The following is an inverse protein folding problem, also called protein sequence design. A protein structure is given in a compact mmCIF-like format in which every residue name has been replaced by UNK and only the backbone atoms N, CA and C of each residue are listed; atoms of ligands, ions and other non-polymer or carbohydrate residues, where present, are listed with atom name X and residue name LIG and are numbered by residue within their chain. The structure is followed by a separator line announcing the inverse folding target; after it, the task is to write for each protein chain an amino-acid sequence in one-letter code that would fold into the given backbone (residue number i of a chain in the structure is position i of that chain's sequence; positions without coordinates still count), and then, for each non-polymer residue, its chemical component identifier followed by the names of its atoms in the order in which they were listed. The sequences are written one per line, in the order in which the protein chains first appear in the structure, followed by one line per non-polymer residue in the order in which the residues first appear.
data_IF_739976896051
#
_entry.id   IF_739976896051
#
_cell.length_a   1.000
_cell.length_b   1.000
_cell.length_c   1.000
_cell.angle_alpha   90.00
_cell.angle_beta   90.00
_cell.angle_gamma   90.00
#
_symmetry.space_group_name_H-M   'P 1'
#
loop_
_entity.id
_entity.type
_entity.pdbx_description
1 polymer ?
#
# COMPACT_ATOMS: atom_id res chain seq x y z
N UNK A 1 52.25 72.30 40.00
CA UNK A 1 50.90 72.32 39.75
C UNK A 1 50.81 71.30 38.16
N UNK A 2 50.36 69.88 38.61
CA UNK A 2 50.73 68.58 37.46
C UNK A 2 48.81 68.59 37.22
N UNK A 3 48.49 68.93 35.92
CA UNK A 3 47.38 68.47 35.38
C UNK A 3 47.45 67.01 35.03
N UNK A 4 46.23 66.35 35.31
CA UNK A 4 46.07 65.32 35.44
C UNK A 4 45.12 64.95 33.41
N UNK A 5 45.95 63.76 33.16
CA UNK A 5 45.90 63.49 31.83
C UNK A 5 44.34 62.62 31.78
N UNK A 6 42.90 62.95 31.19
CA UNK A 6 42.19 62.21 30.90
C UNK A 6 42.01 61.19 30.41
N UNK A 7 42.07 59.54 30.70
CA UNK A 7 42.26 58.45 29.92
C UNK A 7 40.34 58.63 29.21
N UNK A 8 40.44 58.37 28.34
CA UNK A 8 39.56 58.12 27.39
C UNK A 8 39.24 56.98 27.60
N UNK A 9 38.12 56.27 28.28
CA UNK A 9 37.15 55.41 28.24
C UNK A 9 36.71 54.66 26.90
N UNK A 10 37.49 53.99 26.57
CA UNK A 10 37.18 53.46 25.51
C UNK A 10 35.49 52.61 25.27
N UNK A 11 34.80 52.94 24.82
CA UNK A 11 33.30 52.13 24.71
C UNK A 11 33.40 50.96 24.23
N UNK A 12 32.74 49.85 24.80
CA UNK A 12 32.88 48.51 24.23
C UNK A 12 31.96 48.44 22.97
N UNK A 13 32.72 48.51 21.44
CA UNK A 13 31.88 48.34 20.61
C UNK A 13 30.95 47.25 20.43
N UNK A 14 29.82 47.76 20.33
CA UNK A 14 28.60 46.69 19.95
C UNK A 14 28.85 45.85 19.52
N UNK A 15 29.67 44.41 19.38
CA UNK A 15 29.00 43.53 18.40
C UNK A 15 28.03 43.43 17.59
N UNK A 16 28.47 43.78 16.17
CA UNK A 16 26.77 44.20 15.11
C UNK A 16 26.66 42.28 15.23
N UNK A 17 25.25 42.71 15.18
CA UNK A 17 24.25 41.48 15.33
C UNK A 17 24.02 40.91 13.74
N UNK A 18 24.81 39.36 13.72
CA UNK A 18 24.48 39.02 12.17
C UNK A 18 22.97 39.35 11.55
N UNK A 19 23.50 39.64 9.66
CA UNK A 19 22.10 40.27 9.65
C UNK A 19 20.91 38.63 9.72
N UNK A 20 19.28 39.15 9.86
CA UNK A 20 18.49 38.43 9.62
C UNK A 20 18.24 37.44 9.11
N UNK A 21 18.20 36.44 9.65
CA UNK A 21 18.66 34.94 8.26
C UNK A 21 17.72 33.87 8.68
N UNK A 22 17.02 32.90 8.26
CA UNK A 22 16.07 31.89 8.78
C UNK A 22 16.26 31.32 9.85
N UNK A 23 17.24 31.11 10.02
CA UNK A 23 17.49 30.49 10.63
C UNK A 23 17.88 31.48 12.47
N UNK A 24 17.73 32.85 12.16
CA UNK A 24 17.37 34.04 13.27
C UNK A 24 16.09 34.05 13.74
N UNK A 25 15.25 33.79 13.15
CA UNK A 25 13.44 34.00 12.88
C UNK A 25 13.31 33.42 14.40
N UNK A 26 11.90 33.70 15.08
CA UNK A 26 11.61 33.30 15.72
C UNK A 26 10.88 32.11 15.82
N UNK A 27 10.63 30.73 16.70
CA UNK A 27 10.08 29.43 16.12
C UNK A 27 8.75 29.70 15.48
N UNK A 28 7.95 30.13 16.49
CA UNK A 28 6.47 30.89 15.51
C UNK A 28 6.24 31.27 14.35
N UNK A 29 7.43 32.18 13.87
CA UNK A 29 8.03 32.60 12.47
C UNK A 29 8.03 31.29 12.04
N UNK A 30 9.10 30.61 11.95
CA UNK A 30 9.46 29.59 11.62
C UNK A 30 8.08 28.47 11.28
N UNK A 31 7.65 27.98 12.29
CA UNK A 31 6.62 27.46 11.98
C UNK A 31 5.89 27.72 10.84
N UNK A 32 5.25 29.09 10.56
CA UNK A 32 4.54 29.79 9.58
C UNK A 32 4.87 29.18 8.34
N UNK A 33 6.40 29.68 8.03
CA UNK A 33 7.02 29.41 7.20
C UNK A 33 7.32 28.06 6.86
N UNK A 34 7.62 27.41 6.98
CA UNK A 34 7.72 25.87 7.17
C UNK A 34 6.13 24.93 6.85
N UNK A 35 5.26 25.18 7.43
CA UNK A 35 3.67 25.28 6.74
C UNK A 35 3.03 25.58 5.55
N UNK A 36 4.04 26.61 4.93
CA UNK A 36 3.17 27.43 4.18
C UNK A 36 4.48 27.03 2.16
N UNK A 37 5.57 26.12 3.03
CA UNK A 37 6.60 25.75 1.57
C UNK A 37 6.51 24.02 1.20
N UNK A 38 6.28 24.12 0.08
CA UNK A 38 6.51 22.48 0.04
C UNK A 38 7.25 21.48 0.20
N UNK A 39 7.23 20.01 -0.08
CA UNK A 39 7.79 19.27 1.21
C UNK A 39 9.05 19.00 0.81
N UNK A 40 10.01 19.31 -0.45
CA UNK A 40 10.94 19.56 -1.24
C UNK A 40 11.79 20.65 -0.66
N UNK A 41 11.14 21.66 -0.20
CA UNK A 41 11.74 22.95 0.09
C UNK A 41 11.71 22.84 1.89
N UNK A 42 10.81 21.82 2.91
CA UNK A 42 11.08 21.72 3.73
C UNK A 42 12.06 20.75 3.95
N UNK A 43 12.40 19.56 3.53
CA UNK A 43 14.02 18.63 3.29
C UNK A 43 15.03 19.41 3.00
N UNK A 44 14.68 20.32 2.14
CA UNK A 44 15.98 21.06 1.97
C UNK A 44 16.75 22.14 3.23
N UNK A 45 15.65 22.45 3.63
CA UNK A 45 16.07 23.55 4.95
C UNK A 45 16.35 22.63 5.85
N UNK A 46 15.78 21.50 6.03
CA UNK A 46 16.04 20.73 7.10
C UNK A 46 17.56 20.49 6.92
N UNK A 47 18.31 20.13 5.61
CA UNK A 47 19.74 19.75 5.68
C UNK A 47 20.42 20.82 5.48
N UNK A 48 19.59 22.33 5.75
CA UNK A 48 20.93 23.65 5.66
C UNK A 48 22.09 23.92 6.87
N UNK A 49 21.36 23.59 8.19
CA UNK A 49 22.43 23.74 9.33
C UNK A 49 21.32 22.89 10.61
N UNK A 50 22.08 22.56 11.95
CA UNK A 50 21.38 21.47 12.65
C UNK A 50 20.18 22.84 13.81
N UNK A 51 20.50 24.00 14.00
CA UNK A 51 19.04 24.65 14.37
C UNK A 51 17.76 24.40 13.76
N UNK A 52 17.71 24.90 12.26
CA UNK A 52 16.95 24.34 10.96
C UNK A 52 16.07 22.92 11.26
N UNK A 53 17.11 21.85 11.67
CA UNK A 53 16.84 21.07 11.03
C UNK A 53 16.13 20.24 12.81
N UNK A 54 16.43 20.55 13.63
CA UNK A 54 15.86 20.92 14.91
C UNK A 54 14.69 21.08 15.51
N UNK A 55 14.45 22.25 14.62
CA UNK A 55 12.94 22.76 14.85
C UNK A 55 11.84 22.09 13.48
N UNK A 56 12.20 21.82 12.33
CA UNK A 56 11.67 20.90 11.46
C UNK A 56 11.49 19.61 12.09
N UNK A 57 12.38 19.02 12.65
CA UNK A 57 11.86 18.01 13.17
C UNK A 57 10.92 18.00 14.35
N UNK A 58 10.80 18.78 15.77
CA UNK A 58 10.23 19.06 16.51
C UNK A 58 8.65 19.83 15.94
N UNK A 59 8.46 20.06 14.19
CA UNK A 59 7.12 20.96 14.59
C UNK A 59 6.15 19.97 14.16
N UNK A 60 6.43 18.66 13.93
CA UNK A 60 5.72 17.52 13.67
C UNK A 60 4.75 17.82 12.16
N UNK A 61 5.45 18.51 11.13
CA UNK A 61 4.64 18.77 9.54
C UNK A 61 4.08 17.44 8.85
N UNK A 62 2.94 17.66 8.70
CA UNK A 62 2.46 16.81 7.60
C UNK A 62 3.28 16.81 6.76
N UNK A 63 3.54 15.68 5.85
CA UNK A 63 3.54 15.78 4.75
C UNK A 63 2.63 15.88 3.19
N UNK A 64 1.57 15.62 3.94
CA UNK A 64 0.97 15.12 2.87
C UNK A 64 0.54 14.68 1.65
N UNK A 65 1.52 13.17 1.73
CA UNK A 65 1.70 12.48 0.45
C UNK A 65 0.45 11.69 0.02
N UNK A 66 -0.38 11.81 -0.51
CA UNK A 66 -1.03 11.14 -1.55
C UNK A 66 -0.81 9.78 -1.57
N UNK A 67 0.58 9.60 -2.57
CA UNK A 67 0.63 8.43 -3.37
C UNK A 67 2.55 8.59 -2.77
N UNK A 68 2.65 7.17 -2.72
CA UNK A 68 3.99 6.77 -2.76
C UNK A 68 4.51 5.55 -3.17
N UNK A 69 5.61 5.49 -4.38
CA UNK A 69 5.88 3.98 -5.04
C UNK A 69 7.24 4.32 -5.05
N UNK A 70 8.07 2.73 -4.37
CA UNK A 70 9.36 2.41 -4.66
C UNK A 70 9.38 1.62 -5.77
N UNK A 71 10.47 2.04 -6.62
CA UNK A 71 10.98 1.03 -7.38
C UNK A 71 12.20 0.26 -7.15
N UNK A 72 12.59 -0.72 -6.81
CA UNK A 72 13.49 -1.25 -7.06
C UNK A 72 14.62 -1.63 -8.54
N UNK A 73 14.48 -0.53 -9.74
CA UNK A 73 15.16 -0.86 -10.61
C UNK A 73 16.35 -1.81 -10.81
N UNK A 74 17.38 -1.90 -10.02
CA UNK A 74 18.50 -2.20 -10.49
C UNK A 74 19.29 -2.88 -9.02
N UNK A 75 20.38 -3.48 -8.66
CA UNK A 75 21.24 -3.76 -7.40
C UNK A 75 21.77 -2.59 -7.56
N UNK A 76 21.89 -1.11 -8.10
CA UNK A 76 22.90 0.00 -7.91
C UNK A 76 21.62 1.10 -8.34
N UNK A 77 20.34 0.60 -8.05
CA UNK A 77 19.04 2.00 -8.45
C UNK A 77 17.71 2.20 -7.66
N UNK A 78 17.94 2.90 -7.19
CA UNK A 78 16.07 2.67 -6.75
C UNK A 78 15.72 3.90 -7.17
N UNK A 79 14.43 3.97 -7.52
CA UNK A 79 13.89 5.26 -7.65
C UNK A 79 12.38 5.37 -6.68
N UNK A 80 12.47 6.52 -6.57
CA UNK A 80 10.75 6.92 -5.69
C UNK A 80 9.78 7.78 -6.31
N UNK A 81 8.51 7.74 -6.65
CA UNK A 81 7.32 8.96 -7.12
C UNK A 81 6.69 8.81 -6.05
N UNK A 82 6.39 9.96 -5.15
CA UNK A 82 5.79 10.67 -4.25
C UNK A 82 4.47 12.06 -4.67
N UNK A 83 3.31 11.98 -4.40
CA UNK A 83 2.49 12.43 -5.29
C UNK A 83 1.87 13.17 -4.16
N UNK A 84 2.02 14.60 -3.97
CA UNK A 84 0.59 15.54 -2.98
C UNK A 84 -0.15 15.57 -3.95
N UNK A 85 -1.09 16.82 -3.23
CA UNK A 85 -1.93 17.33 -4.24
C UNK A 85 -1.47 18.16 -5.25
N UNK A 86 -0.13 19.16 -5.28
CA UNK A 86 -0.05 20.13 -5.50
C UNK A 86 1.18 19.43 -6.70
N UNK A 87 2.27 18.49 -5.75
CA UNK A 87 3.12 18.35 -6.78
C UNK A 87 3.56 16.58 -7.16
N UNK A 88 4.78 16.51 -8.18
CA UNK A 88 5.04 14.75 -8.31
C UNK A 88 6.36 15.29 -8.16
N UNK A 89 6.91 14.25 -7.07
CA UNK A 89 8.09 14.25 -7.07
C UNK A 89 8.66 13.04 -7.42
N UNK A 90 9.88 12.88 -8.41
CA UNK A 90 10.50 11.99 -8.63
C UNK A 90 12.50 11.89 -7.87
N UNK A 91 12.61 11.18 -6.84
CA UNK A 91 14.03 10.94 -6.68
C UNK A 91 14.72 9.69 -7.32
N UNK A 92 15.72 9.66 -7.36
CA UNK A 92 16.48 8.67 -7.70
C UNK A 92 17.95 8.12 -7.12
N UNK A 93 17.91 7.23 -6.38
CA UNK A 93 19.33 6.87 -5.79
C UNK A 93 19.90 6.11 -6.91
N UNK A 94 21.44 6.51 -6.88
CA UNK A 94 22.24 5.25 -7.63
C UNK A 94 23.52 5.31 -6.82
N UNK A 95 23.95 3.82 -6.34
CA UNK A 95 25.06 3.22 -5.68
C UNK A 95 26.12 3.67 -6.45
N UNK A 96 27.63 4.21 -6.00
CA UNK A 96 28.62 5.25 -5.93
C UNK A 96 29.71 4.44 -5.16
N UNK A 97 30.19 3.32 -5.68
CA UNK A 97 30.95 3.00 -4.37
C UNK A 97 30.24 2.67 -3.08
N UNK A 98 30.66 2.86 -2.05
CA UNK A 98 30.08 3.21 -0.56
C UNK A 98 29.34 4.39 -0.36
N UNK A 99 29.13 5.06 -1.42
CA UNK A 99 28.61 6.31 -1.11
C UNK A 99 26.72 6.00 -1.61
N UNK A 100 26.02 6.46 -1.19
CA UNK A 100 24.78 7.10 -2.29
C UNK A 100 24.47 8.45 -3.17
N UNK A 101 24.04 8.23 -4.60
CA UNK A 101 23.91 9.50 -4.89
C UNK A 101 22.40 9.99 -4.92
N UNK A 102 22.03 11.18 -4.60
CA UNK A 102 20.37 11.14 -4.22
C UNK A 102 20.25 12.41 -5.58
N UNK A 103 19.35 12.37 -6.55
CA UNK A 103 19.28 13.35 -7.61
C UNK A 103 17.91 13.12 -7.89
N UNK A 104 17.26 14.38 -6.84
CA UNK A 104 15.97 15.17 -8.12
C UNK A 104 15.97 15.84 -8.43
N UNK A 105 16.94 16.32 -9.75
CA UNK A 105 16.77 17.45 -10.41
C UNK A 105 18.12 17.95 -10.26
N UNK A 106 18.46 17.76 -8.85
CA UNK A 106 19.94 18.26 -8.24
C UNK A 106 20.77 16.78 -7.83
N UNK A 107 22.04 16.22 -8.01
CA UNK A 107 23.01 15.43 -7.70
C UNK A 107 23.30 15.72 -5.96
N UNK A 108 22.97 15.21 -4.85
CA UNK A 108 24.31 14.98 -3.99
C UNK A 108 24.02 13.70 -3.22
N UNK A 109 25.76 13.69 -3.00
CA UNK A 109 26.43 12.57 -2.10
C UNK A 109 25.74 11.95 -0.73
N UNK A 110 25.71 11.13 -0.34
CA UNK A 110 25.54 10.30 0.85
C UNK A 110 26.57 9.38 1.30
N UNK A 111 27.85 10.23 1.73
CA UNK A 111 29.15 9.16 1.81
C UNK A 111 29.09 8.16 3.09
N UNK A 112 29.33 6.55 2.65
CA UNK A 112 29.37 5.52 3.51
C UNK A 112 28.33 5.21 4.01
N UNK A 113 26.71 5.07 2.63
CA UNK A 113 25.77 4.38 3.10
C UNK A 113 25.09 3.94 1.47
N UNK A 114 24.55 2.68 1.35
CA UNK A 114 24.09 2.05 0.35
C UNK A 114 22.66 2.41 0.30
N UNK A 115 22.42 2.44 -0.73
CA UNK A 115 21.29 3.56 -1.42
C UNK A 115 20.05 2.68 -0.93
N UNK A 116 20.03 1.61 0.10
CA UNK A 116 18.19 0.78 0.71
C UNK A 116 18.70 1.66 1.52
N UNK A 117 19.29 1.85 2.55
CA UNK A 117 19.31 2.61 3.87
C UNK A 117 19.35 4.01 3.59
N UNK A 118 19.60 4.69 2.70
CA UNK A 118 19.52 5.85 2.51
C UNK A 118 17.65 5.80 2.08
N UNK A 119 17.57 5.26 0.97
CA UNK A 119 16.26 5.35 0.94
C UNK A 119 15.42 5.24 1.72
N UNK A 120 15.27 4.32 2.51
CA UNK A 120 14.58 3.90 3.78
C UNK A 120 14.53 4.65 4.76
N UNK A 121 15.77 5.70 4.97
CA UNK A 121 15.88 6.96 5.90
C UNK A 121 15.05 7.86 5.49
N UNK A 122 14.95 8.69 4.27
CA UNK A 122 14.35 9.46 3.84
C UNK A 122 13.07 9.04 3.82
N UNK A 123 12.27 8.11 3.37
CA UNK A 123 11.25 7.78 3.35
C UNK A 123 10.52 7.30 4.71
N UNK A 124 11.02 6.80 5.68
CA UNK A 124 10.93 7.14 6.75
C UNK A 124 10.69 8.55 7.52
N UNK A 125 11.83 9.60 7.60
CA UNK A 125 11.53 11.26 7.75
C UNK A 125 10.54 11.38 7.11
N UNK A 126 10.41 11.48 5.76
CA UNK A 126 9.24 11.99 5.31
C UNK A 126 7.94 11.45 5.41
N UNK A 127 7.46 9.92 6.11
CA UNK A 127 6.09 9.34 6.80
C UNK A 127 6.46 9.72 8.12
N UNK A 128 6.82 10.03 8.84
CA UNK A 128 6.96 9.85 10.40
C UNK A 128 6.09 11.03 10.81
N UNK A 129 5.93 11.97 10.26
CA UNK A 129 4.60 12.96 10.62
C UNK A 129 3.18 13.17 9.69
N UNK A 130 3.48 12.13 8.77
CA UNK A 130 2.33 12.07 8.36
C UNK A 130 1.25 11.49 8.76
N UNK A 131 0.09 12.54 8.71
CA UNK A 131 -1.21 12.82 9.41
C UNK A 131 -2.46 12.63 8.34
N UNK A 132 -2.05 12.61 7.41
CA UNK A 132 -3.15 12.76 6.53
C UNK A 132 -3.43 11.40 5.76
N UNK A 133 -4.31 11.04 4.88
CA UNK A 133 -4.62 9.56 4.79
C UNK A 133 -3.68 9.56 3.29
N UNK A 134 -2.97 8.61 3.38
CA UNK A 134 -2.38 8.28 2.06
C UNK A 134 -3.08 7.65 1.40
N UNK A 135 -3.32 7.81 -0.13
CA UNK A 135 -4.41 7.31 -0.99
C UNK A 135 -3.48 5.49 -1.38
N UNK A 136 -1.91 5.32 -1.96
CA UNK A 136 -1.65 4.31 -2.35
C UNK A 136 -0.09 4.45 -1.75
N UNK A 137 0.33 3.12 -1.42
CA UNK A 137 1.67 3.11 -0.81
C UNK A 137 2.12 1.64 -1.51
N UNK A 138 3.00 1.52 -2.68
CA UNK A 138 3.48 0.53 -3.56
C UNK A 138 4.74 0.19 -3.21
N UNK A 139 5.32 -0.79 -3.60
CA UNK A 139 6.76 -1.49 -3.73
C UNK A 139 6.49 -2.38 -4.68
N UNK A 140 7.78 -2.12 -5.42
CA UNK A 140 7.70 -2.30 -6.87
C UNK A 140 9.03 -3.59 -6.41
N UNK A 141 9.36 -4.51 -5.95
CA UNK A 141 10.40 -5.31 -5.50
C UNK A 141 11.17 -5.97 -6.07
N UNK A 142 12.09 -6.47 -6.44
CA UNK A 142 12.86 -7.36 -7.53
C UNK A 142 13.90 -8.44 -6.72
N UNK A 143 14.02 -9.57 -7.12
CA UNK A 143 14.46 -10.85 -6.00
C UNK A 143 15.81 -10.35 -6.01
N UNK A 144 16.33 -9.61 -7.29
CA UNK A 144 17.90 -9.46 -7.12
C UNK A 144 18.47 -8.19 -6.46
N UNK A 145 17.75 -7.44 -5.41
CA UNK A 145 17.93 -6.81 -4.88
C UNK A 145 17.32 -7.03 -3.71
N UNK A 146 17.29 -8.17 -2.96
CA UNK A 146 16.75 -8.32 -1.62
C UNK A 146 17.33 -7.94 -0.33
N UNK A 147 18.86 -7.45 -0.32
CA UNK A 147 20.19 -6.96 0.50
C UNK A 147 19.20 -6.08 0.56
N UNK A 148 19.08 -4.85 -0.58
CA UNK A 148 18.73 -3.55 -0.42
C UNK A 148 17.24 -3.23 0.20
N UNK A 149 16.61 -4.30 -0.16
CA UNK A 149 15.32 -4.14 0.22
C UNK A 149 14.99 -4.24 1.80
N UNK A 150 15.86 -5.52 2.27
CA UNK A 150 16.17 -5.63 3.68
C UNK A 150 16.49 -4.10 4.65
N UNK A 151 17.77 -3.22 4.05
CA UNK A 151 18.14 -2.28 4.70
C UNK A 151 16.56 -1.21 4.39
N UNK A 152 16.45 -1.54 3.46
CA UNK A 152 15.46 0.06 3.05
C UNK A 152 14.17 -0.20 3.93
N UNK A 153 13.84 -1.60 4.45
CA UNK A 153 13.04 -1.77 4.88
C UNK A 153 12.56 -1.91 6.60
N UNK A 154 14.01 -2.23 7.11
CA UNK A 154 14.67 -2.23 7.86
C UNK A 154 14.81 -0.26 8.67
N UNK A 155 15.35 -0.01 8.05
CA UNK A 155 15.24 1.71 8.03
C UNK A 155 13.92 2.21 8.19
N UNK A 156 12.92 1.57 7.36
CA UNK A 156 11.56 2.61 7.02
C UNK A 156 10.62 2.03 8.42
N UNK A 157 10.77 0.99 8.48
CA UNK A 157 9.75 0.20 9.71
C UNK A 157 10.52 0.82 10.87
N UNK A 158 11.34 0.88 11.23
CA UNK A 158 12.53 1.74 12.39
C UNK A 158 11.65 3.17 12.65
N UNK A 159 11.73 4.18 11.72
CA UNK A 159 10.90 5.45 11.67
C UNK A 159 9.81 5.06 11.78
N UNK A 160 8.63 4.35 11.03
CA UNK A 160 7.19 4.16 11.40
C UNK A 160 6.82 3.39 12.77
N UNK A 161 8.06 2.73 13.30
CA UNK A 161 7.77 2.43 14.54
C UNK A 161 7.75 3.62 15.70
N UNK A 162 8.23 4.51 15.20
CA UNK A 162 8.36 5.68 16.82
C UNK A 162 7.61 6.41 16.41
N UNK A 163 6.28 6.23 15.18
CA UNK A 163 5.05 6.85 15.59
C UNK A 163 3.79 7.08 16.93
N UNK A 164 3.63 7.89 16.74
CA UNK A 164 2.22 7.80 18.34
C UNK A 164 0.85 7.07 17.32
N UNK A 165 0.89 6.96 15.90
CA UNK A 165 -0.28 6.51 15.76
C UNK A 165 0.20 5.84 13.93
N UNK A 166 -0.10 4.60 13.96
CA UNK A 166 -0.03 3.97 12.53
C UNK A 166 -0.22 4.48 11.40
N UNK A 167 0.40 4.07 10.66
CA UNK A 167 0.20 4.95 9.36
C UNK A 167 -1.21 4.90 8.64
N UNK A 168 -2.21 5.46 8.50
CA UNK A 168 -3.27 6.25 7.60
C UNK A 168 -2.95 5.77 6.01
N UNK A 169 -3.50 4.63 5.60
CA UNK A 169 -3.36 4.26 4.43
C UNK A 169 -4.83 3.73 3.55
N UNK A 170 -5.23 3.45 2.11
CA UNK A 170 -6.05 3.28 1.44
C UNK A 170 -5.88 2.29 0.91
N UNK A 171 -4.59 1.92 0.64
CA UNK A 171 -4.21 1.29 -0.71
C UNK A 171 -2.62 0.78 -0.68
N UNK A 172 -2.71 -0.68 -0.16
CA UNK A 172 -1.11 -1.66 -0.03
C UNK A 172 -0.99 -2.19 -1.36
N UNK A 173 0.18 -1.95 -1.91
CA UNK A 173 0.02 -2.47 -3.10
C UNK A 173 2.19 -2.76 -2.66
N UNK A 174 2.08 -4.13 -3.32
CA UNK A 174 3.36 -5.13 -3.23
C UNK A 174 3.48 -5.91 -4.09
N UNK A 175 4.73 -5.29 -4.89
CA UNK A 175 4.91 -5.99 -6.21
C UNK A 175 6.45 -6.74 -6.11
N UNK A 176 6.68 -8.02 -6.06
CA UNK A 176 7.98 -8.84 -5.66
C UNK A 176 7.78 -9.82 -5.12
N UNK A 177 8.65 -10.49 -4.69
CA UNK A 177 8.59 -11.87 -3.89
C UNK A 177 7.67 -11.97 -2.54
N UNK A 178 6.98 -12.84 -2.39
CA UNK A 178 5.97 -12.94 -1.84
C UNK A 178 6.54 -13.50 -0.43
N UNK A 179 7.64 -12.94 0.68
CA UNK A 179 7.79 -12.65 2.16
C UNK A 179 7.13 -12.42 2.87
N UNK A 180 6.30 -13.14 3.74
CA UNK A 180 5.51 -13.05 4.79
C UNK A 180 6.06 -11.54 5.79
N UNK A 181 7.68 -12.32 6.51
CA UNK A 181 7.76 -11.50 7.30
C UNK A 181 8.20 -9.86 6.95
N UNK A 182 8.86 -9.85 5.94
CA UNK A 182 9.08 -8.83 5.19
C UNK A 182 7.75 -7.76 4.81
N UNK A 183 6.35 -8.49 4.10
CA UNK A 183 5.45 -7.80 3.73
C UNK A 183 4.60 -7.29 5.31
N UNK A 184 4.55 -8.47 6.68
CA UNK A 184 3.93 -8.26 7.51
C UNK A 184 4.96 -6.98 8.57
N UNK A 185 6.20 -6.86 8.24
CA UNK A 185 7.19 -5.58 8.95
C UNK A 185 6.62 -4.31 8.22
N UNK A 186 5.93 -4.15 7.30
CA UNK A 186 5.23 -2.90 6.67
C UNK A 186 4.20 -3.05 7.31
N UNK A 187 3.46 -3.83 6.96
CA UNK A 187 1.65 -4.09 6.91
C UNK A 187 1.17 -3.82 8.61
N UNK A 188 1.83 -3.92 9.82
CA UNK A 188 2.03 -4.16 11.06
C UNK A 188 2.09 -2.40 11.47
N UNK A 189 2.86 -1.61 11.06
CA UNK A 189 2.73 -0.25 10.78
C UNK A 189 1.40 0.52 10.41
N UNK A 190 0.44 0.02 9.47
CA UNK A 190 -0.17 0.54 8.96
C UNK A 190 -1.36 -0.06 9.62
N UNK A 191 -2.97 1.58 9.64
CA UNK A 191 -4.03 1.59 10.52
C UNK A 191 -5.09 0.57 9.57
N UNK A 192 -5.19 -0.25 10.69
CA UNK A 192 -6.16 -1.34 10.24
C UNK A 192 -7.83 -1.31 9.30
N UNK A 193 -8.10 0.67 10.40
CA UNK A 193 -9.20 0.68 9.85
C UNK A 193 -9.32 2.21 8.68
N UNK A 194 -8.35 2.16 8.50
CA UNK A 194 -8.29 3.14 7.08
C UNK A 194 -7.82 2.23 6.01
N UNK A 195 -7.63 1.06 5.88
CA UNK A 195 -6.84 0.07 4.74
C UNK A 195 -8.40 -0.64 4.05
N UNK A 196 -8.30 -0.15 3.09
CA UNK A 196 -9.51 -0.52 1.65
C UNK A 196 -9.10 -1.52 1.04
N UNK A 197 -7.78 -1.68 0.41
CA UNK A 197 -7.90 -2.07 -1.06
C UNK A 197 -6.20 -3.01 -0.63
N UNK A 198 -5.59 -4.01 -0.63
CA UNK A 198 -4.62 -5.19 -0.43
C UNK A 198 -4.35 -5.77 -1.54
N UNK A 199 -3.44 -5.36 -2.30
CA UNK A 199 -2.60 -5.97 -3.82
C UNK A 199 -1.30 -6.97 -3.45
N UNK A 200 -1.25 -8.16 -3.47
CA UNK A 200 -0.06 -8.71 -3.34
C UNK A 200 0.30 -9.22 -4.90
N UNK A 201 1.02 -8.86 -5.55
CA UNK A 201 1.81 -9.57 -6.94
C UNK A 201 3.15 -10.24 -6.73
N UNK A 202 3.48 -11.41 -7.15
CA UNK A 202 4.39 -11.46 -7.37
C UNK A 202 4.72 -11.45 -8.86
N UNK A 203 5.63 -10.39 -8.85
CA UNK A 203 5.83 -9.95 -10.51
C UNK A 203 6.87 -11.14 -11.11
N UNK A 204 7.13 -12.11 -10.49
CA UNK A 204 8.35 -12.78 -11.29
C UNK A 204 8.10 -13.63 -11.97
N UNK A 205 6.23 -14.55 -11.81
CA UNK A 205 5.82 -15.13 -12.45
C UNK A 205 4.55 -14.81 -13.62
N UNK A 206 4.83 -13.81 -14.02
CA UNK A 206 4.51 -12.80 -15.17
C UNK A 206 5.24 -13.26 -16.60
N UNK A 207 6.31 -13.82 -15.85
CA UNK A 207 6.80 -14.15 -17.34
C UNK A 207 7.01 -15.39 -17.86
N UNK A 208 6.16 -16.12 -17.47
CA UNK A 208 5.96 -18.28 -18.06
C UNK A 208 6.34 -18.51 -17.15
N UNK A 209 6.75 -18.81 -15.96
CA UNK A 209 7.20 -19.21 -14.81
C UNK A 209 6.27 -20.34 -14.35
N UNK A 210 6.29 -21.67 -13.77
CA UNK A 210 5.13 -22.45 -12.94
C UNK A 210 4.59 -21.65 -11.62
N UNK A 211 3.75 -21.48 -11.44
CA UNK A 211 2.93 -20.78 -10.63
C UNK A 211 3.28 -21.40 -8.70
N UNK A 212 3.72 -20.68 -8.15
CA UNK A 212 3.99 -21.37 -6.83
C UNK A 212 3.29 -20.94 -6.08
N UNK A 213 3.01 -21.59 -4.69
CA UNK A 213 2.36 -21.43 -3.45
C UNK A 213 2.91 -20.81 -2.45
N UNK A 214 2.58 -20.13 -1.70
CA UNK A 214 3.17 -18.94 -1.14
C UNK A 214 2.51 -18.83 0.46
N UNK A 215 3.02 -19.32 1.57
CA UNK A 215 2.42 -19.47 2.49
C UNK A 215 1.57 -17.78 3.28
N UNK A 216 0.62 -17.17 3.29
CA UNK A 216 0.10 -16.10 3.60
C UNK A 216 -0.46 -16.05 5.06
N UNK A 217 -0.79 -16.90 5.73
CA UNK A 217 -1.87 -17.22 6.64
C UNK A 217 -1.56 -15.89 7.33
N UNK A 218 -0.41 -15.13 8.23
CA UNK A 218 -0.40 -14.98 9.06
C UNK A 218 -0.50 -13.21 8.80
N UNK A 219 -0.41 -12.97 7.16
CA UNK A 219 -0.47 -11.92 6.69
C UNK A 219 -2.50 -11.68 7.16
N UNK A 220 -2.74 -13.14 6.43
CA UNK A 220 -4.80 -13.07 6.75
C UNK A 220 -5.22 -13.23 7.96
N UNK A 221 -4.46 -13.17 8.90
CA UNK A 221 -4.71 -13.54 10.03
C UNK A 221 -4.72 -11.93 11.41
N UNK A 222 -4.64 -10.80 10.47
CA UNK A 222 -4.10 -9.45 10.67
C UNK A 222 -5.22 -8.51 10.83
N UNK A 223 -5.42 -7.54 11.68
CA UNK A 223 -6.40 -6.64 11.42
C UNK A 223 -6.79 -5.94 10.36
N UNK A 224 -5.30 -5.90 9.54
CA UNK A 224 -5.61 -4.61 8.45
C UNK A 224 -6.13 -6.10 7.28
N UNK A 225 -5.50 -6.97 7.14
CA UNK A 225 -5.86 -7.98 6.55
C UNK A 225 -8.23 -8.02 6.87
N UNK A 226 -8.40 -8.26 8.03
CA UNK A 226 -9.33 -8.29 9.12
C UNK A 226 -10.43 -7.19 7.98
N UNK A 227 -10.09 -6.19 8.06
CA UNK A 227 -10.96 -5.16 7.26
C UNK A 227 -10.51 -4.31 6.12
N UNK A 228 -9.88 -5.19 5.62
CA UNK A 228 -10.07 -4.92 3.96
C UNK A 228 -11.01 -5.31 3.21
N UNK A 229 -11.46 -4.08 2.13
CA UNK A 229 -12.70 -4.57 1.81
C UNK A 229 -12.43 -5.04 0.30
N UNK A 230 -11.27 -4.77 -0.39
CA UNK A 230 -10.91 -5.23 -1.73
C UNK A 230 -9.42 -6.21 -1.50
N UNK A 231 -9.21 -7.21 -2.34
CA UNK A 231 -7.78 -8.23 -2.14
C UNK A 231 -7.76 -8.40 -3.42
N UNK A 232 -6.61 -8.39 -3.87
CA UNK A 232 -6.08 -9.04 -5.16
C UNK A 232 -4.62 -9.71 -4.76
N UNK A 233 -4.70 -11.04 -5.18
CA UNK A 233 -3.53 -11.61 -5.21
C UNK A 233 -3.18 -12.60 -6.44
N UNK A 234 -1.84 -11.83 -7.29
CA UNK A 234 -1.40 -11.92 -8.90
C UNK A 234 -0.18 -12.62 -8.18
N UNK A 235 -0.18 -13.65 -9.69
CA UNK A 235 1.11 -14.42 -9.85
C UNK A 235 1.56 -15.72 -8.78
N UNK A 236 0.73 -15.67 -7.97
CA UNK A 236 0.95 -17.16 -6.46
C UNK A 236 -0.05 -17.76 -6.48
N UNK A 237 -0.07 -18.75 -5.95
CA UNK A 237 -1.09 -19.42 -5.09
C UNK A 237 -1.41 -19.23 -3.16
N UNK A 238 -2.55 -18.49 -3.10
CA UNK A 238 -2.21 -18.46 -2.37
C UNK A 238 -2.45 -19.44 -1.11
N UNK A 239 -1.57 -19.92 -0.46
CA UNK A 239 -1.67 -20.97 0.49
C UNK A 239 -2.51 -20.85 1.56
N UNK A 240 -3.68 -20.38 2.18
CA UNK A 240 -4.47 -20.49 3.12
C UNK A 240 -5.86 -21.04 2.83
N UNK A 241 -6.66 -21.32 3.94
CA UNK A 241 -7.92 -21.73 4.21
C UNK A 241 -8.62 -20.84 3.10
N UNK A 242 -9.60 -21.40 2.01
CA UNK A 242 -10.29 -19.77 1.24
C UNK A 242 -11.46 -19.15 1.99
N UNK A 243 -11.73 -19.47 3.26
CA UNK A 243 -12.21 -18.64 4.54
C UNK A 243 -11.97 -17.45 4.83
N UNK A 244 -10.60 -17.42 5.02
CA UNK A 244 -9.65 -16.04 4.82
C UNK A 244 -10.02 -14.67 3.78
N UNK A 245 -10.71 -15.23 2.56
CA UNK A 245 -11.55 -14.52 1.85
C UNK A 245 -12.91 -13.98 1.76
N UNK A 246 -13.77 -14.60 2.38
CA UNK A 246 -15.05 -14.55 2.87
C UNK A 246 -15.68 -13.27 2.39
N UNK A 247 -14.89 -12.37 3.05
CA UNK A 247 -15.46 -10.96 3.81
C UNK A 247 -14.80 -9.86 2.87
N UNK A 248 -14.42 -10.12 1.87
CA UNK A 248 -14.19 -8.91 1.03
C UNK A 248 -15.15 -9.14 0.20
N UNK A 249 -15.32 -7.44 -0.04
CA UNK A 249 -16.72 -7.29 -0.92
C UNK A 249 -16.06 -7.56 -2.98
N UNK A 250 -14.68 -7.45 -2.41
CA UNK A 250 -14.28 -7.53 -4.00
C UNK A 250 -12.76 -8.51 -3.81
N UNK A 251 -12.57 -9.32 -4.45
CA UNK A 251 -11.73 -10.24 -4.50
C UNK A 251 -10.81 -10.73 -5.56
N UNK A 252 -9.93 -10.95 -6.18
CA UNK A 252 -9.18 -11.93 -7.20
C UNK A 252 -8.18 -12.04 -6.91
N UNK A 253 -8.50 -13.33 -6.60
CA UNK A 253 -7.06 -14.23 -5.89
C UNK A 253 -6.94 -15.85 -6.77
N UNK A 254 -5.88 -16.67 -6.83
CA UNK A 254 -5.13 -17.65 -6.83
C UNK A 254 -5.38 -18.53 -5.47
N UNK A 255 -5.57 -19.84 -5.70
CA UNK A 255 -5.99 -20.77 -4.29
C UNK A 255 -5.66 -22.33 -5.05
N UNK A 256 -5.06 -22.64 -3.81
CA UNK A 256 -4.60 -24.26 -4.28
C UNK A 256 -5.83 -25.17 -4.42
N UNK A 257 -6.94 -25.05 -3.57
CA UNK A 257 -7.72 -26.07 -3.40
C UNK A 257 -9.23 -25.10 -3.27
N UNK A 258 -10.42 -25.54 -3.75
CA UNK A 258 -11.31 -25.30 -3.58
C UNK A 258 -12.79 -26.35 -3.63
N UNK A 259 -13.85 -26.07 -2.55
CA UNK A 259 -14.31 -27.62 -2.56
C UNK A 259 -15.48 -26.68 -2.49
N UNK A 260 -16.69 -27.60 -2.65
CA UNK A 260 -17.99 -27.28 -3.07
C UNK A 260 -19.10 -26.64 -1.49
N UNK A 261 -18.42 -27.12 -0.47
CA UNK A 261 -18.43 -26.18 0.89
C UNK A 261 -18.48 -24.95 0.82
N UNK A 262 -16.79 -24.89 0.49
CA UNK A 262 -16.24 -23.24 0.23
C UNK A 262 -17.05 -22.54 -0.51
N UNK A 263 -17.66 -23.12 -1.94
CA UNK A 263 -18.26 -22.12 -2.83
C UNK A 263 -19.73 -22.01 -2.44
N UNK A 264 -20.82 -23.01 -1.09
CA UNK A 264 -21.85 -22.91 -1.10
C UNK A 264 -21.64 -21.98 -0.13
N UNK A 265 -20.64 -21.85 1.13
CA UNK A 265 -20.82 -20.49 1.90
C UNK A 265 -20.31 -18.91 1.55
N UNK A 266 -19.70 -19.18 0.31
CA UNK A 266 -19.40 -17.84 -0.02
C UNK A 266 -20.33 -17.03 -1.15
N UNK A 267 -21.48 -17.94 -1.77
CA UNK A 267 -22.54 -18.22 -2.20
C UNK A 267 -23.63 -17.19 -1.27
N UNK A 268 -23.73 -17.95 -0.02
CA UNK A 268 -24.75 -17.59 1.14
C UNK A 268 -23.79 -16.25 1.48
N UNK A 269 -22.71 -16.21 2.18
CA UNK A 269 -22.59 -14.75 2.38
C UNK A 269 -22.35 -13.33 1.26
N UNK A 270 -22.21 -13.35 0.24
CA UNK A 270 -22.34 -12.76 -1.25
C UNK A 270 -23.87 -12.14 -0.68
N UNK A 271 -24.81 -12.96 -0.82
CA UNK A 271 -26.13 -13.30 -1.02
C UNK A 271 -26.37 -12.08 0.18
N UNK A 272 -25.73 -12.59 1.10
CA UNK A 272 -26.26 -11.54 2.86
C UNK A 272 -25.43 -10.64 2.87
N UNK A 273 -24.31 -10.16 1.47
CA UNK A 273 -23.84 -9.00 1.76
C UNK A 273 -24.39 -7.66 0.88
N UNK A 274 -25.04 -6.87 1.54
CA UNK A 274 -24.90 -5.55 0.70
C UNK A 274 -24.20 -4.84 -0.29
N UNK A 275 -23.04 -4.76 0.46
CA UNK A 275 -22.07 -4.54 -0.53
C UNK A 275 -21.49 -5.20 -1.31
N UNK A 276 -21.40 -6.71 -1.30
CA UNK A 276 -20.85 -7.83 -2.09
C UNK A 276 -20.73 -7.09 -3.79
N UNK A 277 -19.32 -7.31 -4.32
CA UNK A 277 -19.10 -6.57 -5.68
C UNK A 277 -18.95 -8.07 -6.84
N UNK A 278 -17.80 -8.34 -6.54
CA UNK A 278 -17.55 -9.53 -7.46
C UNK A 278 -16.54 -10.30 -6.58
N UNK A 279 -16.21 -11.44 -6.81
CA UNK A 279 -15.06 -12.61 -6.31
C UNK A 279 -14.73 -13.49 -7.73
N UNK A 280 -13.41 -13.61 -7.95
CA UNK A 280 -12.71 -13.98 -9.06
C UNK A 280 -11.78 -15.05 -8.34
N UNK A 281 -11.51 -16.15 -8.71
CA UNK A 281 -10.27 -17.17 -8.28
C UNK A 281 -10.15 -18.11 -9.50
N UNK A 282 -9.05 -18.58 -8.98
CA UNK A 282 -8.54 -19.27 -10.34
C UNK A 282 -7.94 -20.40 -9.32
N UNK A 283 -8.33 -21.57 -9.50
CA UNK A 283 -7.76 -22.67 -8.25
C UNK A 283 -7.15 -23.71 -8.97
N UNK A 284 -6.11 -24.85 -8.30
CA UNK A 284 -5.49 -25.80 -8.81
C UNK A 284 -6.15 -27.06 -8.80
N UNK A 285 -7.11 -27.28 -7.31
CA UNK A 285 -7.71 -28.47 -7.14
C UNK A 285 -9.20 -27.81 -6.83
N UNK A 286 -10.53 -29.20 -7.48
CA UNK A 286 -11.46 -29.38 -6.52
C UNK A 286 -11.82 -30.73 -6.61
N UNK A 287 -11.63 -30.85 -5.49
CA UNK A 287 -12.24 -32.56 -5.62
C UNK A 287 -13.21 -33.04 -5.80
N UNK A 288 -14.25 -32.31 -4.87
CA UNK A 288 -15.83 -32.94 -4.93
C UNK A 288 -16.72 -31.78 -6.13
N UNK A 289 -15.41 -31.63 -7.23
CA UNK A 289 -16.19 -30.85 -8.38
C UNK A 289 -17.92 -31.64 -8.79
N UNK A 290 -17.56 -32.87 -9.27
CA UNK A 290 -19.30 -33.71 -9.10
C UNK A 290 -20.54 -33.27 -8.78
N UNK A 291 -20.11 -32.98 -7.64
CA UNK A 291 -21.16 -32.39 -6.89
C UNK A 291 -21.75 -30.43 -6.69
N UNK A 292 -20.69 -30.23 -6.80
CA UNK A 292 -20.71 -28.78 -7.04
C UNK A 292 -21.58 -28.29 -8.33
N UNK A 293 -22.04 -29.07 -8.91
CA UNK A 293 -23.66 -29.15 -10.09
C UNK A 293 -24.80 -29.30 -8.95
N UNK A 294 -25.01 -30.58 -8.33
CA UNK A 294 -26.39 -31.00 -7.22
C UNK A 294 -26.37 -30.00 -6.42
N UNK A 295 -25.12 -29.41 -5.95
CA UNK A 295 -25.24 -28.46 -4.55
C UNK A 295 -25.89 -26.88 -5.39
N UNK A 296 -25.56 -26.46 -6.96
CA UNK A 296 -25.84 -25.33 -7.26
C UNK A 296 -27.23 -25.43 -7.87
N UNK A 297 -27.64 -26.55 -8.38
CA UNK A 297 -29.12 -27.02 -9.09
C UNK A 297 -28.65 -26.93 -10.37
N UNK A 298 -29.78 -26.34 -11.40
CA UNK A 298 -29.72 -26.66 -12.68
C UNK A 298 -29.06 -25.13 -13.14
N UNK A 299 -28.24 -25.47 -13.85
CA UNK A 299 -27.43 -23.65 -14.30
C UNK A 299 -28.43 -23.41 -15.64
N UNK A 300 -28.37 -22.08 -15.57
CA UNK A 300 -29.27 -21.24 -16.29
C UNK A 300 -28.21 -21.36 -17.85
N UNK A 301 -27.20 -20.72 -17.89
CA UNK A 301 -26.58 -21.67 -19.36
C UNK A 301 -25.36 -22.42 -19.06
N UNK A 302 -25.32 -23.74 -20.04
CA UNK A 302 -24.23 -24.29 -20.06
C UNK A 302 -24.00 -24.29 -21.18
N UNK A 303 -22.00 -23.98 -21.40
CA UNK A 303 -21.60 -24.41 -22.81
C UNK A 303 -20.71 -25.64 -22.54
N UNK A 304 -19.87 -26.15 -23.88
CA UNK A 304 -18.98 -27.00 -23.26
C UNK A 304 -17.87 -26.74 -22.50
N UNK A 305 -17.32 -25.04 -21.98
CA UNK A 305 -16.11 -24.50 -21.60
C UNK A 305 -16.29 -23.96 -19.76
N UNK A 306 -17.97 -23.98 -19.90
CA UNK A 306 -18.73 -23.21 -18.57
C UNK A 306 -20.11 -23.93 -18.26
N UNK A 307 -20.37 -22.70 -16.88
CA UNK A 307 -21.59 -22.89 -16.61
C UNK A 307 -21.78 -21.52 -15.86
N UNK A 308 -23.51 -21.26 -15.97
CA UNK A 308 -23.72 -19.84 -15.71
C UNK A 308 -25.00 -20.24 -14.74
N UNK A 309 -24.68 -19.54 -13.51
CA UNK A 309 -25.94 -19.90 -12.43
C UNK A 309 -26.95 -18.31 -12.21
N UNK A 310 -27.45 -17.63 -12.02
CA UNK A 310 -28.25 -16.59 -11.36
C UNK A 310 -29.39 -16.52 -10.16
N UNK A 311 -28.59 -16.11 -9.39
CA UNK A 311 -29.58 -16.14 -7.62
C UNK A 311 -30.32 -14.87 -7.51
N UNK A 312 -31.42 -14.47 -7.03
CA UNK A 312 -31.89 -13.25 -6.82
C UNK A 312 -31.27 -13.09 -5.37
N UNK A 313 -31.17 -11.53 -4.83
CA UNK A 313 -30.45 -11.14 -3.88
C UNK A 313 -31.76 -10.72 -3.24
N UNK A 314 -31.72 -11.51 -1.67
CA UNK A 314 -33.34 -11.10 -0.91
C UNK A 314 -33.51 -9.60 -0.28
N UNK A 315 -32.37 -9.06 -0.43
CA UNK A 315 -32.79 -7.70 0.11
C UNK A 315 -32.68 -6.67 -0.88
N UNK A 316 -32.34 -6.60 -2.01
CA UNK A 316 -32.59 -5.76 -3.38
C UNK A 316 -33.31 -6.66 -4.37
N UNK A 317 -33.74 -5.56 -5.73
CA UNK A 317 -33.74 -6.57 -7.53
C UNK A 317 -32.21 -6.99 -8.08
N UNK A 318 -31.04 -6.74 -6.98
CA UNK A 318 -29.79 -7.40 -8.26
C UNK A 318 -29.59 -9.22 -8.01
N UNK A 319 -29.08 -9.17 -8.77
CA UNK A 319 -28.85 -10.56 -9.37
C UNK A 319 -26.92 -11.00 -8.55
N UNK A 320 -27.11 -12.26 -8.29
CA UNK A 320 -25.72 -13.02 -8.32
C UNK A 320 -25.22 -13.48 -9.25
N UNK A 321 -24.49 -13.68 -10.00
CA UNK A 321 -24.14 -14.43 -11.26
C UNK A 321 -23.03 -15.15 -10.66
N UNK A 322 -23.05 -16.54 -10.70
CA UNK A 322 -22.02 -17.26 -10.69
C UNK A 322 -21.53 -17.85 -11.74
N UNK A 323 -20.43 -17.90 -11.93
CA UNK A 323 -19.86 -18.38 -13.23
C UNK A 323 -18.40 -19.77 -12.87
N UNK A 324 -18.59 -20.59 -13.79
CA UNK A 324 -17.75 -21.65 -13.31
C UNK A 324 -17.04 -22.02 -15.23
N UNK A 325 -15.96 -22.78 -15.15
CA UNK A 325 -15.38 -22.93 -16.57
C UNK A 325 -14.41 -24.01 -16.23
N UNK A 326 -14.58 -24.85 -16.76
CA UNK A 326 -13.33 -25.89 -17.40
C UNK A 326 -11.51 -25.78 -17.02
N UNK A 327 -11.16 -24.19 -17.44
CA UNK A 327 -10.10 -23.61 -17.42
C UNK A 327 -9.95 -23.41 -15.81
N UNK A 328 -10.24 -23.93 -15.21
CA UNK A 328 -10.35 -23.51 -13.19
C UNK A 328 -10.28 -22.12 -13.12
N UNK A 329 -11.37 -21.88 -13.31
CA UNK A 329 -11.78 -20.27 -12.70
C UNK A 329 -13.10 -20.53 -12.09
N UNK A 330 -13.81 -19.89 -11.09
CA UNK A 330 -14.74 -19.71 -10.51
C UNK A 330 -14.94 -17.86 -10.18
N UNK A 331 -16.09 -17.52 -10.70
CA UNK A 331 -16.42 -16.23 -10.49
C UNK A 331 -17.58 -16.23 -9.92
N UNK A 332 -17.76 -14.77 -8.80
CA UNK A 332 -19.14 -14.53 -8.04
C UNK A 332 -19.37 -12.96 -8.64
N UNK A 333 -20.90 -12.32 -9.28
CA UNK A 333 -21.13 -11.34 -9.36
C UNK A 333 -22.20 -10.43 -8.95
N UNK A 334 -22.18 -9.24 -8.44
CA UNK A 334 -23.13 -8.82 -8.58
C UNK A 334 -23.75 -8.21 -10.15
N UNK A 335 -24.68 -8.12 -10.71
CA UNK A 335 -25.50 -7.50 -11.54
C UNK A 335 -26.94 -6.89 -11.44
N UNK A 336 -26.47 -5.52 -11.36
CA UNK A 336 -27.19 -4.66 -11.40
C UNK A 336 -29.00 -4.65 -11.62
N UNK A 337 -30.22 -4.53 -11.38
CA UNK A 337 -31.50 -4.63 -12.02
C UNK A 337 -31.39 -3.99 -13.35
N UNK A 338 -31.08 -3.02 -13.37
CA UNK A 338 -30.86 -2.21 -14.78
C UNK A 338 -30.30 -3.28 -15.97
N UNK A 339 -28.91 -3.37 -15.43
CA UNK A 339 -28.18 -4.17 -16.73
C UNK A 339 -28.66 -5.94 -16.81
N UNK A 340 -29.63 -5.92 -16.32
CA UNK A 340 -30.12 -7.70 -16.56
C UNK A 340 -30.32 -7.77 -18.47
N UNK A 341 -31.07 -6.96 -19.48
CA UNK A 341 -31.23 -6.88 -20.62
C UNK A 341 -29.69 -7.13 -21.34
N UNK A 342 -28.92 -6.88 -20.83
CA UNK A 342 -27.48 -7.72 -21.30
C UNK A 342 -26.84 -8.93 -21.04
N UNK A 343 -27.52 -9.37 -20.43
CA UNK A 343 -27.30 -11.02 -19.53
C UNK A 343 -28.60 -12.13 -20.14
N UNK A 344 -29.20 -11.50 -21.14
CA UNK A 344 -30.77 -11.74 -21.47
C UNK A 344 -31.12 -13.12 -20.73
N UNK A 345 -31.46 -12.37 -19.55
CA UNK A 345 -32.25 -13.02 -18.35
C UNK A 345 -33.28 -11.93 -17.82
N UNK A 346 -34.23 -12.70 -17.01
CA UNK A 346 -35.32 -11.72 -16.42
C UNK A 346 -35.63 -11.77 -15.21
N UNK A 347 -36.61 -11.14 -14.28
CA UNK A 347 -36.45 -11.36 -12.94
C UNK A 347 -36.98 -12.62 -12.83
N UNK A 348 -37.80 -13.06 -13.13
CA UNK A 348 -38.53 -14.53 -12.59
C UNK A 348 -37.64 -15.61 -13.09
N UNK A 349 -36.36 -15.59 -13.75
CA UNK A 349 -35.71 -16.81 -13.90
C UNK A 349 -34.49 -17.04 -12.86
N UNK A 350 -34.51 -16.01 -12.02
CA UNK A 350 -33.45 -16.02 -11.01
C UNK A 350 -33.47 -16.64 -9.64
N UNK A 351 -33.09 -17.74 -9.36
CA UNK A 351 -33.13 -18.78 -8.49
C UNK A 351 -33.03 -17.97 -7.26
N UNK A 352 -34.42 -18.13 -6.75
CA UNK A 352 -34.22 -18.00 -5.22
C UNK A 352 -34.08 -19.13 -4.44
N UNK A 353 -33.05 -18.76 -3.37
CA UNK A 353 -32.89 -19.51 -2.18
C UNK A 353 -33.08 -19.08 -0.89
N UNK A 354 -33.69 -20.14 -0.25
CA UNK A 354 -34.36 -20.00 1.49
C UNK A 354 -32.35 -19.83 2.00
N UNK A 355 -32.20 -18.68 3.24
CA UNK A 355 -31.13 -18.35 3.29
C UNK A 355 -31.45 -18.66 4.86
N UNK A 356 -31.75 -19.90 5.30
CA UNK A 356 -31.84 -20.27 6.97
C UNK A 356 -30.28 -20.51 7.38
#
# INVERSE_FOLDING_TARGET
MTTPTETLSERPQRKKSPPPNLSTLPPKVLDVVMKSVDLKTVQSVRKVCFKLRSHVDGVTLDSKILKAFIFFASKDKISIELKTKDDLFEVTYIQDGNNSIVDNGLKKTVENMDIGTCVGNDMGLILINQKSLVRKFGFMLSEQCRPLQENFLRQLVEHLNTRKEKLRLKYFSWTGPIDQDQILSVFETLNPMSLQKIDLTNGQHLAGQPTVAYDIQRIANTEQWKRGKTVETLGFVAHVPFSCFYKFSNAHIMVDTITVEDLVALRKRALKNPKFEEFYAVYINFPDEADFINRFGKPYKSTKTGKTWYYKFPMNENALTVDWTTQKTISFGRILAKDFHKYSFTRDTLVQLDLD
#
